data_IF_659706384560
#
_entry.id   IF_659706384560
#
_cell.length_a   1.000
_cell.length_b   1.000
_cell.length_c   1.000
_cell.angle_alpha   90.00
_cell.angle_beta   90.00
_cell.angle_gamma   90.00
#
_symmetry.space_group_name_H-M   'P 1'
#
loop_
_entity.id
_entity.type
_entity.pdbx_description
1 polymer ?
#
# COMPACT_ATOMS: atom_id res chain seq x y z
N UNK A 1 10.89 5.60 -21.63
CA UNK A 1 10.18 5.47 -20.56
C UNK A 1 9.59 3.56 -21.31
N UNK A 2 9.54 3.03 -20.57
CA UNK A 2 9.19 1.59 -21.12
C UNK A 2 7.46 1.47 -20.83
N UNK A 3 6.72 1.39 -21.58
CA UNK A 3 5.51 1.53 -21.75
C UNK A 3 4.97 0.28 -21.06
N UNK A 4 6.03 -0.80 -21.11
CA UNK A 4 5.23 -2.42 -20.24
C UNK A 4 4.94 -2.16 -19.13
N UNK A 5 6.46 -1.84 -18.35
CA UNK A 5 6.68 -1.51 -17.03
C UNK A 5 5.46 -0.70 -16.54
N UNK A 6 5.45 0.77 -16.87
CA UNK A 6 4.20 1.90 -16.20
C UNK A 6 3.40 0.44 -16.97
N UNK A 7 2.98 0.19 -17.29
CA UNK A 7 1.54 -0.69 -17.01
C UNK A 7 1.59 -1.42 -16.09
N UNK A 8 2.65 -2.85 -15.73
CA UNK A 8 2.79 -3.35 -15.10
C UNK A 8 2.67 -2.82 -13.56
N UNK A 9 3.44 -1.75 -13.55
CA UNK A 9 3.15 -1.30 -12.25
C UNK A 9 1.58 -0.54 -12.01
N UNK A 10 0.95 0.05 -12.90
CA UNK A 10 -0.59 0.39 -13.00
C UNK A 10 -1.27 -1.01 -12.35
N UNK A 11 -0.94 -1.64 -12.68
CA UNK A 11 -1.92 -3.36 -12.48
C UNK A 11 -0.97 -3.60 -11.43
N UNK A 12 -0.16 -3.47 -10.86
CA UNK A 12 0.54 -3.52 -9.01
C UNK A 12 0.00 -2.96 -7.97
N UNK A 13 -0.34 -1.44 -8.54
CA UNK A 13 -1.35 -0.20 -7.62
C UNK A 13 -2.22 -0.71 -7.67
N UNK A 14 -3.19 -1.03 -8.26
CA UNK A 14 -4.61 -1.38 -8.22
C UNK A 14 -4.69 -2.07 -7.60
N UNK A 15 -3.85 -3.51 -7.87
CA UNK A 15 -4.22 -4.86 -7.07
C UNK A 15 -3.74 -4.48 -5.44
N UNK A 16 -3.04 -3.30 -5.08
CA UNK A 16 -2.46 -3.38 -3.81
C UNK A 16 -3.85 -2.46 -3.32
N UNK A 17 -4.21 -1.53 -4.12
CA UNK A 17 -5.31 -1.00 -3.26
C UNK A 17 -6.61 -1.64 -3.06
N UNK A 18 -6.96 -2.37 -4.01
CA UNK A 18 -8.22 -3.32 -4.14
C UNK A 18 -7.97 -4.28 -2.92
N UNK A 19 -6.96 -4.86 -2.50
CA UNK A 19 -6.39 -5.72 -1.55
C UNK A 19 -6.48 -5.22 -0.14
N UNK A 20 -6.44 -4.05 0.11
CA UNK A 20 -6.12 -3.17 1.19
C UNK A 20 -7.57 -2.79 1.40
N UNK A 21 -8.53 -2.86 1.04
CA UNK A 21 -9.85 -2.35 0.76
C UNK A 21 -10.69 -3.53 1.45
N UNK A 22 -10.32 -4.72 0.60
CA UNK A 22 -10.81 -6.25 1.33
C UNK A 22 -10.53 -6.51 2.06
N UNK A 23 -8.86 -5.99 2.93
CA UNK A 23 -8.40 -6.57 4.43
C UNK A 23 -9.46 -5.44 5.16
N UNK A 24 -9.62 -3.96 4.72
CA UNK A 24 -10.40 -3.59 5.46
C UNK A 24 -11.77 -3.97 5.87
N UNK A 25 -12.30 -4.23 4.78
CA UNK A 25 -13.95 -4.72 4.76
C UNK A 25 -13.68 -6.43 5.98
N UNK A 26 -13.04 -7.28 5.69
CA UNK A 26 -12.71 -8.20 6.40
C UNK A 26 -12.61 -7.38 7.92
N UNK A 27 -11.98 -6.71 8.55
CA UNK A 27 -11.41 -6.56 9.80
C UNK A 27 -12.70 -5.85 10.57
N UNK A 28 -13.71 -4.83 9.70
CA UNK A 28 -14.78 -4.46 10.18
C UNK A 28 -15.90 -5.70 10.63
N UNK A 29 -15.90 -6.68 9.29
CA UNK A 29 -16.71 -7.89 9.63
C UNK A 29 -16.06 -8.90 10.94
N UNK A 30 -14.68 -8.83 11.03
CA UNK A 30 -14.63 -9.64 12.22
C UNK A 30 -14.95 -8.46 13.63
N UNK A 31 -14.90 -7.69 13.78
CA UNK A 31 -15.57 -6.68 14.83
C UNK A 31 -16.76 -6.75 15.21
N UNK A 32 -17.47 -6.82 14.23
CA UNK A 32 -19.18 -6.86 14.12
C UNK A 32 -19.45 -8.55 14.74
N UNK A 33 -18.53 -9.30 14.73
CA UNK A 33 -18.67 -10.79 15.11
C UNK A 33 -18.55 -10.65 16.60
N UNK A 34 -19.76 -11.42 17.38
CA UNK A 34 -20.03 -11.76 18.57
C UNK A 34 -19.25 -12.82 18.72
N UNK A 35 -18.95 -13.10 20.13
CA UNK A 35 -17.43 -13.98 20.37
C UNK A 35 -16.42 -13.98 19.92
N UNK A 36 -15.77 -12.81 18.59
CA UNK A 36 -14.63 -12.76 18.27
C UNK A 36 -13.10 -13.24 19.32
N UNK A 37 -12.82 -13.99 19.06
CA UNK A 37 -11.44 -14.17 19.85
C UNK A 37 -10.33 -12.50 19.75
N UNK A 38 -10.46 -12.28 20.88
CA UNK A 38 -9.66 -11.08 21.32
C UNK A 38 -8.41 -10.63 20.48
N UNK A 39 -7.67 -11.65 20.77
CA UNK A 39 -6.17 -12.54 20.13
C UNK A 39 -5.88 -12.25 18.69
N UNK A 40 -7.22 -12.93 17.56
CA UNK A 40 -7.42 -13.26 16.24
C UNK A 40 -7.03 -11.42 16.07
N UNK A 41 -8.43 -10.96 16.52
CA UNK A 41 -8.86 -9.28 16.16
C UNK A 41 -7.41 -8.54 16.23
N UNK A 42 -6.82 -8.67 17.07
CA UNK A 42 -5.28 -7.61 17.61
C UNK A 42 -4.56 -8.05 16.63
N UNK A 43 -4.21 -10.01 16.29
CA UNK A 43 -3.36 -9.62 15.32
C UNK A 43 -3.87 -9.50 13.82
N UNK A 44 -5.56 -9.81 13.56
CA UNK A 44 -5.68 -9.26 12.23
C UNK A 44 -5.51 -7.68 12.25
N UNK A 45 -5.76 -6.93 12.96
CA UNK A 45 -5.83 -5.11 13.10
C UNK A 45 -4.09 -4.87 12.95
N UNK A 46 -3.56 -5.62 13.51
CA UNK A 46 -1.93 -5.19 13.80
C UNK A 46 -1.02 -5.84 11.99
N UNK A 47 -1.67 -6.96 11.67
CA UNK A 47 -1.13 -7.30 10.53
C UNK A 47 -2.01 -6.66 8.90
N UNK A 48 -3.08 -5.91 9.19
CA UNK A 48 -3.93 -5.14 8.23
C UNK A 48 -3.39 -3.38 7.67
N UNK A 49 -3.20 -3.54 9.14
CA UNK A 49 -1.69 -1.75 8.90
C UNK A 49 -0.74 -2.02 8.62
N UNK A 50 -0.38 -3.62 8.86
CA UNK A 50 1.10 -3.56 8.24
C UNK A 50 1.08 -3.81 7.03
N UNK A 51 0.52 -3.98 6.16
CA UNK A 51 0.02 -4.63 4.70
C UNK A 51 -0.25 -3.33 4.10
N UNK A 52 -1.09 -2.21 5.03
CA UNK A 52 -1.02 -1.24 4.09
C UNK A 52 0.42 -0.30 4.08
N UNK A 53 0.54 -0.10 5.69
CA UNK A 53 1.84 0.28 5.36
C UNK A 53 2.96 0.02 4.15
N UNK A 54 3.31 -1.20 3.98
CA UNK A 54 4.49 -1.87 3.53
C UNK A 54 3.94 -1.47 2.44
N UNK A 55 2.69 -1.70 1.39
CA UNK A 55 2.11 -1.20 0.09
C UNK A 55 2.18 0.37 0.00
N UNK A 56 2.42 1.13 0.99
CA UNK A 56 2.47 2.66 0.45
C UNK A 56 3.94 2.64 0.00
N UNK A 57 5.07 2.03 0.83
CA UNK A 57 6.63 2.05 0.81
C UNK A 57 6.80 0.78 -0.84
N UNK A 58 6.49 0.13 -1.16
CA UNK A 58 6.27 -0.09 -2.04
C UNK A 58 6.20 0.10 -3.31
N UNK A 59 4.93 0.99 -3.43
CA UNK A 59 4.62 1.59 -4.68
C UNK A 59 5.53 3.15 -4.58
N UNK A 60 5.92 3.50 -3.84
CA UNK A 60 6.94 4.75 -3.64
C UNK A 60 7.93 4.43 -4.55
N UNK A 61 8.89 3.32 -4.27
CA UNK A 61 9.73 2.92 -5.31
C UNK A 61 9.25 2.69 -6.54
N UNK A 62 8.23 1.67 -6.67
CA UNK A 62 8.03 1.08 -7.84
C UNK A 62 7.45 2.38 -9.07
N UNK A 63 6.86 3.14 -8.30
CA UNK A 63 6.36 4.62 -9.44
C UNK A 63 8.02 5.19 -9.48
N UNK A 64 9.13 5.47 -8.74
CA UNK A 64 10.27 6.13 -9.53
C UNK A 64 10.97 5.26 -10.35
N UNK A 65 10.86 3.22 -10.55
CA UNK A 65 11.35 2.66 -11.20
C UNK A 65 10.34 2.72 -12.70
N UNK A 66 8.90 3.17 -12.44
CA UNK A 66 7.93 2.75 -13.60
C UNK A 66 8.36 3.84 -14.21
N UNK A 67 7.90 5.32 -13.71
CA UNK A 67 7.95 6.50 -14.10
C UNK A 67 9.79 6.96 -14.29
N UNK A 68 10.29 6.02 -13.73
CA UNK A 68 11.89 6.93 -14.39
C UNK A 68 12.17 7.83 -12.99
N UNK A 69 13.30 7.37 -12.59
CA UNK A 69 13.87 8.44 -11.79
C UNK A 69 14.18 9.94 -11.92
N UNK A 70 13.73 10.26 -10.94
CA UNK A 70 14.18 11.87 -11.37
C UNK A 70 15.95 12.21 -11.30
N UNK A 71 16.37 13.04 -12.01
CA UNK A 71 17.88 12.99 -12.62
C UNK A 71 18.69 14.02 -11.11
N UNK A 72 18.07 14.21 -10.08
CA UNK A 72 19.00 14.98 -9.25
C UNK A 72 17.99 14.49 -7.89
N UNK A 73 18.61 13.99 -6.68
CA UNK A 73 18.45 14.09 -5.39
C UNK A 73 17.44 15.20 -4.81
N UNK A 74 17.76 16.26 -4.95
CA UNK A 74 16.61 17.49 -4.71
C UNK A 74 15.09 17.43 -5.06
N UNK A 75 14.58 16.75 -5.96
CA UNK A 75 13.46 16.20 -6.55
C UNK A 75 12.75 15.05 -5.87
N UNK A 76 13.68 14.48 -5.06
CA UNK A 76 13.58 13.11 -4.45
C UNK A 76 12.72 13.87 -2.70
N UNK A 77 13.00 14.47 -2.20
CA UNK A 77 13.29 14.81 -0.52
C UNK A 77 11.70 16.23 -0.99
N UNK A 78 11.21 16.83 -1.93
CA UNK A 78 10.20 17.82 -2.03
C UNK A 78 9.06 16.70 -2.27
N UNK A 79 9.28 15.54 -2.69
CA UNK A 79 7.61 14.61 -2.47
C UNK A 79 7.41 13.92 -1.59
N UNK A 80 8.70 13.50 -0.69
CA UNK A 80 8.18 12.99 0.57
C UNK A 80 8.01 13.56 1.83
N UNK A 81 8.68 14.77 1.69
CA UNK A 81 8.10 16.32 2.49
C UNK A 81 6.32 16.72 2.18
N UNK A 82 5.74 16.46 0.88
CA UNK A 82 4.76 16.40 0.83
C UNK A 82 3.57 15.30 0.94
N UNK A 83 3.75 14.42 1.49
CA UNK A 83 3.22 13.11 1.86
C UNK A 83 3.07 12.87 3.50
N UNK A 84 3.73 13.80 4.60
CA UNK A 84 3.78 13.51 5.59
C UNK A 84 2.73 14.17 6.12
#
# INVERSE_FOLDING_TARGET
MDDQLMQAYLDVERSMQHYNEVLNQYLISLESTEGADAKKLERMTAGTKAMKDSSGIYLSYAKFVAYGMPESEDLIEEEDDLQA
#
